data_IF_652636722249
#
_entry.id   IF_652636722249
#
_cell.length_a   1.000
_cell.length_b   1.000
_cell.length_c   1.000
_cell.angle_alpha   90.00
_cell.angle_beta   90.00
_cell.angle_gamma   90.00
#
_symmetry.space_group_name_H-M   'P 1'
#
loop_
_entity.id
_entity.type
_entity.pdbx_description
1 polymer ?
#
# COMPACT_ATOMS: atom_id res chain seq x y z
N UNK A 1 -7.81 3.44 26.88
CA UNK A 1 -6.67 2.56 25.97
C UNK A 1 -5.23 3.59 25.87
N UNK A 2 -4.79 3.06 25.64
CA UNK A 2 -2.74 3.47 25.63
C UNK A 2 -2.90 4.39 24.33
N UNK A 3 -2.23 5.27 24.06
CA UNK A 3 -2.18 5.79 22.84
C UNK A 3 -1.41 5.24 21.79
N UNK A 4 -0.71 4.44 21.97
CA UNK A 4 -0.38 3.36 20.92
C UNK A 4 -1.43 2.53 20.46
N UNK A 5 -1.97 2.23 21.52
CA UNK A 5 -3.19 0.78 21.08
C UNK A 5 -4.47 1.73 20.16
N UNK A 6 -5.00 3.44 20.69
CA UNK A 6 -5.68 3.87 19.93
C UNK A 6 -5.29 3.84 18.45
N UNK A 7 -3.61 4.51 18.25
CA UNK A 7 -3.26 4.57 16.83
C UNK A 7 -3.16 3.15 16.28
N UNK A 8 -3.04 2.12 16.82
CA UNK A 8 -3.10 0.60 16.27
C UNK A 8 -4.39 0.80 15.63
N UNK A 9 -5.63 0.91 16.66
CA UNK A 9 -6.66 0.94 16.02
C UNK A 9 -7.34 1.52 14.97
N UNK A 10 -7.08 2.91 14.99
CA UNK A 10 -6.80 3.90 13.53
C UNK A 10 -6.22 3.17 12.49
N UNK A 11 -5.24 2.63 12.34
CA UNK A 11 -4.48 2.29 11.41
C UNK A 11 -5.55 0.72 11.03
N UNK A 12 -6.22 -0.46 11.76
CA UNK A 12 -7.28 -1.45 11.52
C UNK A 12 -8.32 -0.46 11.31
N UNK A 13 -8.82 0.21 11.50
CA UNK A 13 -9.76 0.67 10.75
C UNK A 13 -9.55 1.42 9.81
N UNK A 14 -8.44 2.10 9.16
CA UNK A 14 -7.98 2.57 8.00
C UNK A 14 -8.18 1.41 7.10
N UNK A 15 -7.34 -0.19 7.64
CA UNK A 15 -7.48 -0.81 6.45
C UNK A 15 -8.55 -1.08 5.87
N UNK A 16 -9.53 -1.37 6.97
CA UNK A 16 -10.88 -2.22 6.62
C UNK A 16 -11.50 -1.71 5.71
N UNK A 17 -11.72 0.26 6.19
CA UNK A 17 -12.31 0.86 5.17
C UNK A 17 -12.00 1.22 3.86
N UNK A 18 -10.59 0.48 3.59
CA UNK A 18 -9.67 0.70 2.57
C UNK A 18 -9.39 -0.96 1.52
N UNK A 19 -10.55 -1.53 1.28
CA UNK A 19 -10.51 -2.83 0.48
C UNK A 19 -9.74 -3.20 -0.94
N UNK A 20 -9.63 -1.82 -1.58
CA UNK A 20 -8.45 -1.97 -2.45
C UNK A 20 -7.70 -0.44 -2.75
N UNK A 21 -6.41 -0.51 -3.21
CA UNK A 21 -5.85 0.69 -3.71
C UNK A 21 -6.68 2.21 -3.97
N UNK A 22 -7.51 2.09 -4.75
CA UNK A 22 -8.82 2.83 -5.16
C UNK A 22 -9.10 3.28 -3.68
N UNK A 23 -9.44 2.75 -3.09
CA UNK A 23 -10.30 3.22 -1.95
C UNK A 23 -9.04 3.39 -0.95
N UNK A 24 -7.75 3.38 -0.67
CA UNK A 24 -6.70 4.19 0.16
C UNK A 24 -6.66 5.07 -0.20
N UNK A 25 -6.34 5.48 -1.54
CA UNK A 25 -6.59 6.57 -1.78
C UNK A 25 -7.42 7.83 -2.11
N UNK A 26 -8.64 7.45 -1.88
CA UNK A 26 -10.40 7.81 -1.70
C UNK A 26 -9.83 8.35 -0.18
N UNK A 27 -9.82 7.53 1.15
CA UNK A 27 -9.63 7.76 2.21
C UNK A 27 -8.35 8.51 2.48
N UNK A 28 -7.37 8.34 2.13
CA UNK A 28 -6.33 9.47 2.17
C UNK A 28 -6.66 10.64 1.47
N UNK A 29 -7.55 11.25 0.53
CA UNK A 29 -8.29 11.76 -0.20
C UNK A 29 -8.62 12.81 0.90
N UNK A 30 -9.96 12.23 1.40
CA UNK A 30 -10.91 12.90 2.44
C UNK A 30 -9.80 13.35 3.57
N UNK A 31 -9.00 12.37 3.84
CA UNK A 31 -8.47 12.87 5.00
C UNK A 31 -7.67 14.43 4.91
N UNK A 32 -6.72 13.94 3.58
CA UNK A 32 -6.43 15.45 3.34
C UNK A 32 -7.40 17.15 3.00
N UNK A 33 -7.99 16.69 2.76
CA UNK A 33 -9.43 17.72 2.47
C UNK A 33 -9.70 18.12 3.64
N UNK A 34 -9.90 17.19 4.41
CA UNK A 34 -10.50 17.62 5.86
C UNK A 34 -9.57 18.59 6.87
N UNK A 35 -7.94 18.49 6.41
CA UNK A 35 -6.97 19.13 6.99
C UNK A 35 -6.68 19.94 6.02
N UNK A 36 -7.25 20.71 5.17
CA UNK A 36 -6.83 21.88 4.64
C UNK A 36 -6.15 21.60 3.34
N UNK A 37 -5.93 20.22 2.86
CA UNK A 37 -4.98 20.79 1.17
C UNK A 37 -6.02 20.75 0.27
N UNK A 38 -5.62 20.96 -0.83
CA UNK A 38 -6.35 21.02 -2.14
C UNK A 38 -5.76 20.19 -3.06
N UNK A 39 -6.54 19.57 -3.59
CA UNK A 39 -6.51 18.80 -4.97
C UNK A 39 -6.03 19.67 -5.91
N UNK A 40 -4.91 19.80 -6.77
CA UNK A 40 -4.11 19.77 -7.93
C UNK A 40 -4.68 18.96 -8.91
N UNK A 41 -5.55 19.12 -10.04
CA UNK A 41 -5.58 18.65 -11.28
C UNK A 41 -4.28 18.84 -12.42
N UNK A 42 -3.92 17.48 -12.22
CA UNK A 42 -2.96 17.74 -13.72
C UNK A 42 -3.14 18.20 -14.39
N UNK A 43 -4.37 18.45 -15.37
CA UNK A 43 -4.68 19.18 -16.43
C UNK A 43 -4.41 20.79 -16.53
N UNK A 44 -4.40 21.17 -15.32
CA UNK A 44 -3.96 22.70 -15.12
C UNK A 44 -2.67 23.43 -14.46
N UNK A 45 -2.58 24.83 -14.79
CA UNK A 45 -1.62 25.41 -14.20
C UNK A 45 -1.82 25.32 -13.16
N UNK A 46 -0.59 25.14 -11.98
CA UNK A 46 -0.44 24.81 -10.76
C UNK A 46 -0.15 26.39 -9.81
N UNK A 47 -0.88 26.41 -8.93
CA UNK A 47 -0.54 27.57 -8.26
C UNK A 47 -0.75 27.43 -6.73
N UNK A 48 1.05 27.08 -6.48
CA UNK A 48 1.31 26.60 -5.28
C UNK A 48 1.66 27.59 -4.33
N UNK A 49 1.84 28.13 -2.95
CA UNK A 49 2.41 28.90 -2.38
C UNK A 49 3.18 28.64 -1.73
N UNK A 50 4.28 28.69 -0.54
CA UNK A 50 4.78 29.21 0.29
C UNK A 50 4.06 28.52 1.04
N UNK A 51 4.18 27.88 2.35
CA UNK A 51 2.90 27.13 3.46
C UNK A 51 1.78 26.09 3.04
N UNK A 52 1.60 26.58 1.82
CA UNK A 52 0.40 25.19 0.76
C UNK A 52 0.26 24.28 1.32
N UNK A 53 -0.90 23.17 1.12
CA UNK A 53 -0.76 22.29 1.85
C UNK A 53 -1.72 21.59 -0.13
N UNK A 54 -1.14 20.60 -0.34
CA UNK A 54 -1.95 19.93 -1.61
C UNK A 54 -1.62 18.74 -1.86
N UNK A 55 -2.66 18.13 -2.64
CA UNK A 55 -1.84 16.88 -3.49
C UNK A 55 -2.51 16.57 -5.04
N UNK A 56 -1.62 15.73 -5.69
CA UNK A 56 -2.33 15.14 -6.63
C UNK A 56 -2.91 13.56 -6.57
N UNK A 57 -3.52 12.96 -7.64
CA UNK A 57 -3.89 11.84 -7.73
C UNK A 57 -3.37 11.17 -9.24
N UNK A 58 -2.94 9.88 -8.77
CA UNK A 58 -2.95 9.19 -9.79
C UNK A 58 -3.68 8.09 -10.41
N UNK A 59 -4.54 7.47 -11.56
CA UNK A 59 -5.20 6.52 -11.89
C UNK A 59 -6.55 6.08 -10.53
N UNK A 60 -6.41 7.15 -9.97
CA UNK A 60 -6.80 6.69 -8.58
C UNK A 60 -6.68 5.80 -7.49
N UNK A 61 -5.06 5.55 -7.55
CA UNK A 61 -4.90 4.46 -7.27
C UNK A 61 -3.22 4.71 -6.69
N UNK A 62 -2.52 6.17 -7.30
CA UNK A 62 -1.67 6.73 -6.40
C UNK A 62 -1.87 7.97 -6.35
N UNK A 63 -1.05 8.50 -4.86
CA UNK A 63 -1.69 9.77 -4.61
C UNK A 63 0.02 10.57 -4.07
N UNK A 64 0.52 11.71 -4.53
CA UNK A 64 1.02 12.47 -3.73
C UNK A 64 1.18 14.28 -3.17
N UNK A 65 1.08 13.73 -2.13
CA UNK A 65 0.91 14.99 -0.82
C UNK A 65 1.78 15.83 -0.48
N UNK A 66 1.82 17.26 -0.58
CA UNK A 66 2.80 17.90 0.00
C UNK A 66 2.93 18.47 0.59
N UNK A 67 3.23 19.65 1.83
CA UNK A 67 3.46 20.69 2.49
C UNK A 67 4.53 21.66 2.32
N UNK A 68 4.71 22.84 1.16
CA UNK A 68 5.30 23.74 0.59
C UNK A 68 6.12 24.27 1.76
N UNK A 69 7.47 24.35 1.81
CA UNK A 69 8.18 24.96 2.62
C UNK A 69 8.03 26.76 3.08
N UNK A 70 8.81 27.03 3.96
CA UNK A 70 8.96 28.25 3.42
C UNK A 70 9.91 29.21 3.29
N UNK A 71 11.35 28.08 3.22
CA UNK A 71 12.71 28.59 2.33
C UNK A 71 12.60 28.78 1.00
N UNK A 72 14.00 28.48 0.65
CA UNK A 72 13.86 28.71 -1.05
C UNK A 72 14.35 27.44 -1.41
N UNK A 73 13.45 26.28 -2.08
CA UNK A 73 13.47 25.19 -2.73
C UNK A 73 14.77 24.86 -3.24
N UNK A 74 15.17 25.39 -3.91
CA UNK A 74 16.66 25.09 -4.80
C UNK A 74 17.75 24.54 -3.39
N UNK A 75 17.81 25.47 -1.92
CA UNK A 75 19.22 25.37 -1.45
C UNK A 75 17.90 24.35 -0.39
N UNK A 76 16.84 24.48 -0.24
CA UNK A 76 16.38 23.31 1.18
C UNK A 76 15.58 22.45 0.65
N UNK A 77 15.64 21.84 -0.55
CA UNK A 77 15.41 20.84 -1.14
C UNK A 77 13.91 20.30 -0.56
N UNK A 78 14.05 18.68 -0.62
CA UNK A 78 12.40 17.81 -0.40
C UNK A 78 12.89 16.70 0.49
N UNK A 79 11.94 16.77 1.45
CA UNK A 79 11.79 15.71 2.65
C UNK A 79 10.78 14.77 2.40
N UNK A 80 11.04 13.66 1.98
CA UNK A 80 10.30 12.68 1.08
C UNK A 80 10.00 11.55 1.61
N UNK A 81 8.65 10.82 2.08
CA UNK A 81 8.33 9.40 2.37
C UNK A 81 7.32 9.20 1.56
N UNK A 82 8.46 7.50 1.10
CA UNK A 82 7.10 6.39 0.24
C UNK A 82 6.98 5.75 0.39
N UNK A 83 5.82 5.06 0.45
CA UNK A 83 4.84 3.84 0.57
C UNK A 83 4.23 3.41 -0.47
N UNK A 84 3.58 2.19 -0.64
CA UNK A 84 2.45 1.70 -1.33
C UNK A 84 1.31 1.34 -1.14
N UNK A 85 0.56 1.42 -2.06
CA UNK A 85 -1.49 1.56 -1.81
C UNK A 85 -1.67 -0.33 -1.98
N UNK A 86 -0.82 -0.83 -2.82
CA UNK A 86 -1.19 -2.13 -2.99
C UNK A 86 -0.65 -3.31 -2.10
N UNK A 87 -1.71 -4.16 -2.52
CA UNK A 87 -1.21 -5.77 -1.85
C UNK A 87 -1.59 -6.36 -2.31
N UNK A 88 -0.83 -8.13 -2.16
CA UNK A 88 -0.78 -8.89 -2.76
C UNK A 88 -2.66 -9.48 -2.63
N UNK A 89 -3.30 -10.17 -4.26
CA UNK A 89 -4.81 -10.43 -3.56
C UNK A 89 -5.32 -10.83 -5.14
N UNK A 90 -6.25 -11.15 -5.44
CA UNK A 90 -6.80 -11.71 -6.77
C UNK A 90 -8.03 -10.82 -7.30
N UNK A 91 -7.52 -10.64 -8.59
CA UNK A 91 -7.97 -9.60 -9.35
C UNK A 91 -9.53 -10.57 -10.06
N UNK A 92 -10.21 -9.91 -10.32
CA UNK A 92 -11.36 -10.57 -10.89
C UNK A 92 -11.38 -10.58 -12.64
N UNK A 93 -11.25 -11.83 -13.55
CA UNK A 93 -11.42 -11.35 -14.75
C UNK A 93 -12.28 -10.54 -15.64
N UNK A 94 -12.08 -10.33 -16.80
CA UNK A 94 -12.96 -9.62 -17.62
C UNK A 94 -14.40 -10.49 -17.89
N UNK A 95 -14.60 -11.91 -18.42
CA UNK A 95 -15.47 -12.61 -18.26
C UNK A 95 -15.19 -13.54 -17.13
N UNK A 96 -15.85 -13.10 -15.67
CA UNK A 96 -15.64 -13.90 -14.87
C UNK A 96 -16.51 -15.09 -14.40
N UNK A 97 -17.45 -15.23 -14.98
CA UNK A 97 -18.59 -16.18 -14.55
C UNK A 97 -17.97 -17.69 -15.27
N UNK A 98 -18.35 -18.69 -14.07
CA UNK A 98 -17.77 -20.05 -14.65
C UNK A 98 -18.86 -20.92 -13.99
N UNK A 99 -19.22 -21.49 -14.67
CA UNK A 99 -20.49 -22.38 -14.25
C UNK A 99 -19.72 -23.80 -13.86
N UNK A 100 -19.82 -24.68 -12.97
CA UNK A 100 -19.30 -25.67 -12.38
C UNK A 100 -20.41 -26.80 -12.59
N UNK A 101 -20.65 -28.16 -13.11
CA UNK A 101 -21.36 -28.79 -12.39
C UNK A 101 -23.38 -28.53 -12.77
N UNK A 102 -23.13 -27.72 -13.36
CA UNK A 102 -24.61 -26.75 -13.76
C UNK A 102 -25.18 -26.44 -11.99
N UNK A 103 -24.26 -26.19 -11.07
CA UNK A 103 -24.58 -26.37 -9.49
C UNK A 103 -23.92 -25.14 -9.14
N UNK A 104 -23.10 -24.49 -9.41
CA UNK A 104 -21.99 -23.73 -8.50
C UNK A 104 -21.79 -22.70 -9.75
N UNK A 105 -21.72 -21.53 -9.39
CA UNK A 105 -20.98 -20.04 -10.03
C UNK A 105 -19.84 -19.79 -9.29
N UNK A 106 -18.60 -20.13 -9.70
CA UNK A 106 -17.36 -19.69 -9.51
C UNK A 106 -16.96 -18.29 -10.34
N UNK A 107 -15.92 -17.42 -9.52
CA UNK A 107 -15.53 -16.43 -10.47
C UNK A 107 -13.93 -16.26 -10.96
N UNK A 108 -13.76 -16.30 -12.21
CA UNK A 108 -12.60 -16.34 -12.79
C UNK A 108 -11.89 -15.16 -12.87
N UNK A 109 -10.26 -15.57 -11.83
CA UNK A 109 -9.56 -14.86 -11.25
C UNK A 109 -8.37 -14.82 -11.59
N UNK A 110 -7.60 -13.66 -11.41
CA UNK A 110 -6.09 -13.80 -11.69
C UNK A 110 -5.00 -13.36 -10.12
N UNK A 111 -4.16 -14.11 -10.01
CA UNK A 111 -3.17 -13.40 -8.86
C UNK A 111 -3.00 -12.30 -9.31
N UNK A 112 -2.92 -11.41 -8.18
CA UNK A 112 -1.91 -10.27 -7.86
C UNK A 112 -1.10 -10.10 -6.80
N UNK A 113 0.36 -9.74 -7.31
CA UNK A 113 0.78 -9.92 -6.48
C UNK A 113 1.92 -11.45 -5.78
N UNK A 114 2.70 -11.03 -4.77
CA UNK A 114 3.15 -12.80 -4.23
C UNK A 114 2.39 -13.38 -3.24
N UNK A 115 1.18 -13.13 -3.24
CA UNK A 115 0.21 -13.86 -1.72
C UNK A 115 0.82 -15.33 -1.24
N UNK A 116 0.53 -15.25 -0.32
CA UNK A 116 0.53 -17.18 0.53
C UNK A 116 -0.69 -17.40 0.15
N UNK A 117 -1.20 -17.98 -1.22
CA UNK A 117 -2.35 -18.40 -1.71
C UNK A 117 -3.06 -19.35 -0.26
N UNK A 118 -2.65 -20.04 0.21
CA UNK A 118 -3.10 -21.10 0.94
C UNK A 118 -3.61 -20.33 1.98
N UNK A 119 -3.54 -19.00 2.72
CA UNK A 119 -4.04 -18.43 3.38
C UNK A 119 -5.34 -17.58 3.38
N UNK A 120 -5.67 -17.73 1.57
CA UNK A 120 -7.15 -17.25 1.23
C UNK A 120 -7.98 -18.49 0.96
N UNK A 121 -7.38 -19.58 1.50
CA UNK A 121 -8.98 -20.56 1.27
C UNK A 121 -9.64 -20.88 2.90
N UNK A 122 -10.86 -21.12 2.91
CA UNK A 122 -12.00 -21.58 3.67
C UNK A 122 -11.97 -19.79 4.46
N UNK A 123 -11.79 -19.08 3.46
CA UNK A 123 -11.96 -17.34 4.31
C UNK A 123 -13.15 -16.84 4.00
N UNK A 124 -13.92 -16.12 4.11
CA UNK A 124 -15.69 -15.09 4.12
C UNK A 124 -14.47 -14.16 3.32
N UNK A 125 -15.12 -14.14 1.86
CA UNK A 125 -14.56 -12.93 1.13
C UNK A 125 -15.74 -12.07 0.47
N UNK A 126 -14.69 -10.91 0.11
CA UNK A 126 -15.74 -10.07 -0.46
C UNK A 126 -15.24 -8.93 -1.77
N UNK A 127 -15.66 -8.20 -2.41
CA UNK A 127 -14.72 -7.85 -3.54
C UNK A 127 -15.32 -6.07 -3.71
N UNK A 128 -13.65 -5.40 -3.86
CA UNK A 128 -13.58 -3.81 -4.17
C UNK A 128 -13.18 -3.62 -5.28
N UNK A 129 -13.41 -2.41 -5.65
CA UNK A 129 -12.63 -1.57 -6.74
C UNK A 129 -13.28 -0.62 -7.65
N UNK A 130 -13.00 -0.37 -8.72
CA UNK A 130 -13.43 0.53 -9.38
C UNK A 130 -14.11 0.12 -10.68
N UNK A 131 -15.17 0.76 -11.01
CA UNK A 131 -16.19 0.54 -12.17
C UNK A 131 -16.09 1.53 -12.84
N UNK A 132 -16.14 1.47 -14.66
CA UNK A 132 -15.87 2.53 -15.19
C UNK A 132 -17.44 2.50 -16.08
N UNK A 133 -18.24 3.40 -16.16
CA UNK A 133 -19.17 3.71 -16.60
C UNK A 133 -18.90 4.64 -17.84
N UNK A 134 -19.85 4.82 -18.58
CA UNK A 134 -20.01 5.83 -19.36
C UNK A 134 -20.16 7.09 -19.14
N UNK A 135 -19.19 8.35 -19.74
CA UNK A 135 -19.06 9.48 -19.10
C UNK A 135 -19.84 10.81 -20.62
N UNK A 136 -19.48 11.38 -20.40
CA UNK A 136 -19.66 12.29 -21.95
C UNK A 136 -19.78 11.94 -23.37
N UNK A 137 -18.28 11.67 -23.12
CA UNK A 137 -17.63 11.58 -24.60
C UNK A 137 -16.69 9.59 -24.38
N UNK A 138 -16.64 9.42 -25.50
CA UNK A 138 -15.42 8.15 -25.52
C UNK A 138 -14.37 8.12 -24.77
N UNK A 139 -13.46 9.32 -24.64
CA UNK A 139 -11.75 10.03 -23.81
C UNK A 139 -12.49 10.24 -22.59
N UNK A 140 -14.00 10.85 -21.91
CA UNK A 140 -13.48 11.24 -21.03
C UNK A 140 -14.77 10.07 -19.82
N UNK A 141 -14.73 9.03 -19.51
CA UNK A 141 -15.39 7.75 -19.27
C UNK A 141 -15.37 8.31 -17.84
N UNK A 142 -16.57 7.71 -17.08
CA UNK A 142 -16.52 8.39 -15.04
C UNK A 142 -16.60 7.38 -14.54
N UNK A 143 -15.79 7.22 -13.16
CA UNK A 143 -14.99 5.82 -12.18
C UNK A 143 -15.69 6.41 -11.42
N UNK A 144 -16.19 5.18 -10.85
CA UNK A 144 -17.26 5.17 -9.63
C UNK A 144 -16.65 3.71 -8.48
N UNK A 145 -16.21 4.16 -6.97
CA UNK A 145 -15.73 3.23 -6.98
C UNK A 145 -16.72 2.25 -6.01
N UNK A 146 -16.83 0.97 -5.95
CA UNK A 146 -17.72 -0.04 -5.41
C UNK A 146 -16.92 -0.77 -4.34
N UNK A 147 -17.53 -0.94 -3.33
CA UNK A 147 -17.15 -2.41 -2.20
C UNK A 147 -18.85 -2.89 -1.52
N UNK A 148 -18.50 -4.21 -2.26
CA UNK A 148 -19.55 -5.06 -1.89
C UNK A 148 -20.22 -5.13 -0.73
N UNK A 149 -19.09 -4.94 0.60
CA UNK A 149 -19.11 -4.96 1.92
C UNK A 149 -20.19 -6.26 2.49
N UNK A 150 -20.00 -7.00 1.97
CA UNK A 150 -20.72 -8.28 2.45
C UNK A 150 -19.93 -9.60 2.01
N UNK A 151 -19.75 -10.97 3.17
CA UNK A 151 -19.38 -11.89 3.10
C UNK A 151 -19.45 -12.92 1.72
N UNK A 152 -19.36 -12.45 0.75
CA UNK A 152 -20.02 -12.99 -0.70
C UNK A 152 -19.57 -14.42 -1.24
N UNK A 153 -18.07 -14.60 -0.84
CA UNK A 153 -18.07 -15.60 -1.93
C UNK A 153 -16.62 -16.39 -0.86
N UNK A 154 -16.33 -17.50 -1.24
CA UNK A 154 -15.04 -18.76 -0.16
C UNK A 154 -14.15 -19.25 -1.51
N UNK A 155 -13.18 -19.76 -1.27
CA UNK A 155 -11.96 -20.03 -2.00
C UNK A 155 -12.03 -21.80 -1.33
N UNK A 156 -12.56 -22.90 -1.61
CA UNK A 156 -12.83 -23.77 -0.28
C UNK A 156 -11.44 -25.13 -0.39
N UNK A 157 -10.75 -25.70 0.69
CA UNK A 157 -9.99 -26.47 0.78
C UNK A 157 -10.78 -27.81 -0.01
N UNK A 158 -9.80 -28.69 -0.68
CA UNK A 158 -10.19 -29.80 -1.22
C UNK A 158 -9.88 -30.73 0.35
N UNK A 159 -10.76 -31.67 0.59
CA UNK A 159 -11.31 -32.08 2.08
C UNK A 159 -9.67 -33.25 1.96
N UNK A 160 -9.43 -33.25 3.47
CA UNK A 160 -7.71 -33.92 3.33
C UNK A 160 -8.31 -35.24 3.12
N UNK A 161 -9.35 -35.92 3.61
CA UNK A 161 -9.95 -37.42 2.78
C UNK A 161 -9.63 -37.65 1.22
N UNK A 162 -10.01 -36.56 0.92
CA UNK A 162 -9.31 -36.53 -0.50
C UNK A 162 -8.10 -36.21 -0.91
N UNK A 163 -7.30 -35.64 -0.39
CA UNK A 163 -6.02 -35.18 -0.28
C UNK A 163 -5.33 -35.24 0.88
N UNK A 164 -4.96 -36.60 0.99
CA UNK A 164 -4.59 -37.12 2.22
C UNK A 164 -2.96 -36.49 2.95
N UNK A 165 -1.89 -35.48 1.86
CA UNK A 165 -1.04 -35.09 1.16
C UNK A 165 -1.01 -33.97 1.46
N UNK A 166 -2.38 -33.17 2.01
CA UNK A 166 -2.33 -31.39 1.91
C UNK A 166 -1.27 -30.80 3.06
N UNK A 167 -0.84 -31.26 4.01
CA UNK A 167 -0.33 -30.90 5.37
C UNK A 167 1.23 -31.37 4.53
N UNK A 168 1.67 -32.17 3.99
CA UNK A 168 2.80 -32.20 3.25
C UNK A 168 3.64 -31.46 1.97
N UNK A 169 2.88 -29.87 2.13
CA UNK A 169 3.53 -28.70 1.13
C UNK A 169 3.14 -29.35 -0.44
N UNK A 170 1.52 -28.96 -0.73
CA UNK A 170 1.04 -29.04 -2.08
C UNK A 170 1.23 -27.34 -2.46
N UNK A 171 1.29 -27.82 -4.00
CA UNK A 171 1.36 -26.26 -4.52
C UNK A 171 -0.03 -26.31 -5.30
N UNK A 172 -0.55 -25.12 -5.10
CA UNK A 172 -1.99 -24.78 -5.66
C UNK A 172 -2.23 -24.31 -6.92
N UNK A 173 -2.81 -24.89 -7.69
CA UNK A 173 -3.16 -24.26 -9.15
C UNK A 173 -3.97 -23.26 -9.43
N UNK A 174 -2.87 -22.10 -9.37
CA UNK A 174 -3.95 -20.75 -9.39
C UNK A 174 -5.00 -20.58 -10.37
N UNK A 175 -5.03 -21.25 -11.28
CA UNK A 175 -6.21 -20.79 -12.05
C UNK A 175 -6.80 -21.97 -12.19
N UNK A 176 -7.00 -22.43 -11.02
CA UNK A 176 -8.11 -24.41 -10.92
C UNK A 176 -8.49 -24.08 -9.59
N UNK A 177 -7.64 -23.96 -8.63
CA UNK A 177 -7.94 -24.05 -7.45
C UNK A 177 -7.99 -22.77 -5.98
N UNK A 178 -7.77 -21.50 -6.96
CA UNK A 178 -7.62 -20.41 -5.89
C UNK A 178 -9.16 -19.79 -6.30
N UNK A 179 -10.11 -20.31 -7.46
CA UNK A 179 -11.23 -19.68 -8.19
C UNK A 179 -12.00 -19.69 -6.87
N UNK A 180 -12.71 -18.34 -6.28
CA UNK A 180 -13.54 -18.34 -5.30
C UNK A 180 -15.58 -18.81 -5.94
N UNK A 181 -15.83 -19.79 -5.08
CA UNK A 181 -17.34 -19.52 -5.17
C UNK A 181 -18.18 -18.86 -4.63
N UNK A 182 -19.07 -18.43 -5.36
CA UNK A 182 -19.87 -17.06 -4.75
C UNK A 182 -21.60 -17.88 -4.96
N UNK A 183 -21.72 -18.69 -5.40
CA UNK A 183 -23.56 -19.22 -5.40
C UNK A 183 -23.62 -20.16 -5.82
N UNK A 184 -24.83 -21.06 -5.22
CA UNK A 184 -25.81 -22.33 -5.83
C UNK A 184 -26.10 -22.02 -7.01
N UNK A 185 -26.33 -22.50 -8.39
CA UNK A 185 -27.40 -22.67 -9.23
C UNK A 185 -28.94 -23.16 -8.94
N UNK A 186 -30.19 -22.34 -9.26
CA UNK A 186 -31.03 -22.63 -9.29
C UNK A 186 -32.16 -21.74 -10.19
N UNK A 187 -33.25 -22.48 -9.94
CA UNK A 187 -34.51 -21.86 -11.01
C UNK A 187 -34.68 -20.29 -11.02
N UNK A 188 -34.27 -19.32 -9.95
CA UNK A 188 -34.66 -18.15 -9.91
C UNK A 188 -32.88 -17.33 -10.01
N UNK A 189 -32.16 -18.38 -10.08
CA UNK A 189 -31.00 -17.35 -10.39
C UNK A 189 -30.11 -17.19 -12.07
N UNK A 190 -30.34 -15.61 -12.21
CA UNK A 190 -29.70 -15.39 -13.65
C UNK A 190 -27.86 -15.61 -13.35
N UNK A 191 -27.15 -16.38 -14.36
CA UNK A 191 -26.34 -16.95 -14.15
C UNK A 191 -25.00 -15.83 -15.01
N UNK A 192 -25.65 -15.27 -16.20
CA UNK A 192 -25.19 -14.74 -17.11
C UNK A 192 -25.26 -13.61 -16.65
N UNK A 193 -23.99 -12.33 -17.08
CA UNK A 193 -23.54 -11.12 -16.70
C UNK A 193 -24.42 -10.89 -15.18
N UNK A 194 -24.05 -12.09 -14.15
CA UNK A 194 -24.03 -11.84 -12.77
C UNK A 194 -23.29 -10.86 -11.89
N UNK A 195 -22.04 -10.65 -12.40
CA UNK A 195 -21.62 -9.74 -11.48
C UNK A 195 -21.87 -8.65 -12.03
N UNK A 196 -21.96 -8.01 -13.16
CA UNK A 196 -22.72 -6.88 -14.11
C UNK A 196 -23.92 -6.58 -13.23
N UNK A 197 -24.42 -7.30 -12.93
CA UNK A 197 -25.91 -7.14 -12.52
C UNK A 197 -25.65 -6.87 -11.08
N UNK A 198 -25.02 -7.52 -10.26
CA UNK A 198 -24.68 -6.66 -8.73
C UNK A 198 -24.02 -5.53 -9.03
N UNK A 199 -23.55 -5.35 -9.43
CA UNK A 199 -22.31 -3.88 -9.51
C UNK A 199 -23.68 -2.94 -10.32
N UNK A 200 -24.30 -3.16 -10.79
CA UNK A 200 -25.63 -2.32 -11.34
C UNK A 200 -26.30 -2.12 -10.53
N UNK A 201 -27.09 -3.30 -9.90
CA UNK A 201 -27.85 -2.60 -8.64
C UNK A 201 -27.34 -1.84 -7.45
N UNK A 202 -25.86 -2.57 -7.00
CA UNK A 202 -24.83 -1.74 -5.63
C UNK A 202 -24.71 -0.03 -6.28
N UNK A 203 -24.73 0.17 -7.48
CA UNK A 203 -24.31 1.14 -7.41
C UNK A 203 -25.70 2.14 -8.19
N UNK A 204 -26.81 1.57 -8.43
CA UNK A 204 -28.12 1.88 -8.36
C UNK A 204 -27.67 3.08 -10.33
N UNK A 205 -27.21 2.17 -11.43
CA UNK A 205 -27.34 2.74 -12.51
C UNK A 205 -27.92 0.87 -12.92
N UNK A 206 -27.77 1.61 -14.60
CA UNK A 206 -28.12 0.57 -15.65
C UNK A 206 -26.84 -0.24 -15.96
N UNK A 207 -27.19 -1.78 -16.96
CA UNK A 207 -26.23 -2.68 -16.46
C UNK A 207 -25.38 -1.89 -18.35
N UNK A 208 -26.18 -1.50 -19.07
CA UNK A 208 -26.02 -0.99 -20.17
C UNK A 208 -24.56 0.35 -20.31
N UNK A 209 -24.94 0.98 -19.09
CA UNK A 209 -23.80 2.39 -19.05
C UNK A 209 -22.68 1.80 -18.42
N UNK A 210 -22.17 0.36 -17.82
CA UNK A 210 -21.19 -0.19 -17.83
C UNK A 210 -20.15 -0.63 -18.78
N UNK A 211 -18.77 0.54 -18.44
CA UNK A 211 -17.93 0.06 -19.64
C UNK A 211 -16.76 -0.99 -19.26
N UNK A 212 -16.57 -1.12 -18.41
CA UNK A 212 -15.57 -1.94 -17.47
C UNK A 212 -14.93 -2.25 -16.06
N UNK A 213 -14.44 -3.12 -15.33
CA UNK A 213 -14.09 -2.69 -14.14
C UNK A 213 -12.94 -3.42 -13.83
N UNK A 214 -12.36 -2.34 -12.99
CA UNK A 214 -11.36 -2.96 -11.70
C UNK A 214 -11.42 -3.75 -10.38
N UNK A 215 -11.58 -4.83 -10.06
CA UNK A 215 -12.49 -5.21 -9.21
C UNK A 215 -11.07 -6.23 -8.32
N UNK A 216 -11.02 -6.12 -7.16
CA UNK A 216 -9.59 -7.20 -6.49
C UNK A 216 -10.58 -7.72 -5.12
N UNK A 217 -10.84 -9.08 -5.02
CA UNK A 217 -10.88 -9.78 -3.59
C UNK A 217 -10.14 -9.24 -2.59
N UNK A 218 -10.58 -9.36 -1.28
CA UNK A 218 -10.24 -9.44 0.13
C UNK A 218 -11.40 -10.01 1.40
N UNK A 219 -10.35 -10.24 2.41
CA UNK A 219 -11.02 -11.02 3.75
C UNK A 219 -12.13 -9.54 4.25
N UNK A 220 -13.40 -10.36 4.37
CA UNK A 220 -14.22 -9.13 4.82
C UNK A 220 -14.09 -9.43 6.79
N UNK A 221 -13.37 -9.85 7.06
CA UNK A 221 -12.84 -9.90 8.57
C UNK A 221 -12.37 -8.95 8.47
N UNK A 222 -12.65 -7.89 9.56
CA UNK A 222 -12.17 -6.86 10.48
C UNK A 222 -10.49 -7.57 11.27
N UNK A 223 -9.77 -6.76 10.93
CA UNK A 223 -8.09 -6.53 11.54
C UNK A 223 -8.65 -6.57 13.00
N UNK A 224 -7.73 -6.99 14.27
CA UNK A 224 -7.65 -7.41 15.51
C UNK A 224 -6.43 -7.13 16.44
N UNK A 225 -6.58 -6.09 17.11
CA UNK A 225 -5.51 -6.16 18.49
C UNK A 225 -5.49 -7.92 19.17
N UNK A 226 -4.22 -8.49 19.12
CA UNK A 226 -4.11 -9.54 19.70
C UNK A 226 -3.14 -9.66 20.85
N UNK A 227 -3.13 -11.20 20.96
CA UNK A 227 -1.62 -11.42 22.13
C UNK A 227 -2.22 -11.19 23.70
N UNK A 228 -1.39 -11.42 24.66
CA UNK A 228 -1.84 -11.83 26.30
C UNK A 228 -1.54 -10.28 26.54
N UNK A 229 -1.06 -9.37 25.70
CA UNK A 229 -1.03 -7.71 26.53
C UNK A 229 -1.20 -6.91 25.17
N UNK A 230 -1.95 -7.27 24.41
CA UNK A 230 -2.93 -6.54 23.26
C UNK A 230 -1.20 -5.98 22.44
N UNK A 231 -0.70 -6.57 22.09
CA UNK A 231 1.05 -6.38 21.92
C UNK A 231 1.23 -6.36 19.96
N UNK A 232 0.10 -7.15 19.62
CA UNK A 232 -0.06 -7.24 18.02
C UNK A 232 -1.86 -6.76 17.29
N UNK A 233 -1.15 -6.74 15.85
CA UNK A 233 -1.76 -6.37 15.40
C UNK A 233 -2.16 -7.44 14.17
N UNK A 234 -3.17 -7.84 13.93
CA UNK A 234 -3.20 -8.96 12.82
C UNK A 234 -4.73 -8.49 11.77
N UNK A 235 -4.29 -7.94 10.60
CA UNK A 235 -5.21 -7.94 10.03
C UNK A 235 -4.20 -7.76 8.58
N UNK A 236 -4.96 -7.55 7.43
CA UNK A 236 -4.80 -7.78 5.99
C UNK A 236 -3.72 -6.86 5.75
N UNK A 237 -2.90 -6.51 4.60
CA UNK A 237 -2.44 -5.36 4.42
C UNK A 237 -1.80 -4.34 5.01
N UNK A 238 -1.15 -4.97 5.83
CA UNK A 238 -0.32 -4.46 7.05
C UNK A 238 0.98 -3.67 5.96
N UNK A 239 1.54 -4.82 4.91
CA UNK A 239 1.82 -4.65 4.11
C UNK A 239 1.04 -4.04 2.71
N UNK A 240 1.27 -2.61 2.45
CA UNK A 240 2.32 -1.50 2.87
C UNK A 240 1.20 -0.59 3.85
N UNK A 241 0.13 -0.52 4.04
CA UNK A 241 -0.97 0.30 4.30
C UNK A 241 -0.35 1.12 5.91
N UNK A 242 0.01 0.11 6.72
CA UNK A 242 0.97 0.65 7.89
C UNK A 242 2.04 1.76 7.76
N UNK A 243 2.82 1.34 6.27
CA UNK A 243 3.56 2.54 5.92
C UNK A 243 3.00 4.09 5.85
N UNK A 244 1.81 3.61 4.79
CA UNK A 244 0.85 4.89 4.03
C UNK A 244 0.51 5.62 5.15
N UNK A 245 -0.51 4.94 6.24
CA UNK A 245 -1.50 5.60 7.65
C UNK A 245 -0.38 6.35 8.21
N UNK A 246 0.77 5.30 8.78
CA UNK A 246 1.56 6.37 9.53
C UNK A 246 2.75 7.14 8.55
N UNK A 247 2.89 7.61 7.28
CA UNK A 247 2.63 8.79 6.50
C UNK A 247 2.38 9.80 6.70
N UNK A 248 1.26 9.26 6.20
CA UNK A 248 -0.12 10.38 6.25
C UNK A 248 0.15 11.54 7.08
N UNK A 249 -0.51 9.94 8.60
CA UNK A 249 -0.38 11.03 10.02
C UNK A 249 0.63 11.55 10.37
N UNK A 250 1.99 10.90 10.32
CA UNK A 250 2.77 11.99 9.99
C UNK A 250 3.00 13.41 9.46
N UNK A 251 2.61 13.15 8.09
CA UNK A 251 2.63 15.16 7.17
C UNK A 251 1.68 15.64 8.01
N UNK A 252 0.66 14.85 8.11
CA UNK A 252 -0.70 16.09 9.11
C UNK A 252 -0.28 17.08 9.99
N UNK A 253 0.23 15.76 11.01
CA UNK A 253 0.80 16.14 12.32
C UNK A 253 2.20 17.17 12.01
N UNK A 254 2.92 16.86 11.14
CA UNK A 254 4.34 17.84 11.01
C UNK A 254 3.97 19.40 10.85
N UNK A 255 5.01 20.28 11.14
CA UNK A 255 4.92 21.85 11.20
C UNK A 255 5.31 22.05 9.90
N UNK A 256 4.93 23.15 9.75
CA UNK A 256 5.46 23.83 8.05
C UNK A 256 7.04 24.44 8.43
N UNK A 257 7.68 24.07 7.75
CA UNK A 257 9.33 24.21 8.12
C UNK A 257 9.91 25.15 6.63
N UNK A 258 11.67 25.32 6.76
CA UNK A 258 12.07 25.92 5.59
C UNK A 258 11.97 24.60 4.27
N UNK A 259 12.48 23.31 4.92
CA UNK A 259 11.88 22.27 3.27
C UNK A 259 10.37 21.89 3.17
N UNK A 260 10.75 21.11 2.05
CA UNK A 260 8.98 20.93 1.46
C UNK A 260 8.67 19.46 1.83
N UNK A 261 8.01 19.36 2.34
CA UNK A 261 7.46 17.94 2.86
C UNK A 261 6.62 17.18 1.86
N UNK A 262 6.82 15.98 1.55
CA UNK A 262 6.34 14.93 0.21
C UNK A 262 6.27 13.50 0.90
N UNK A 263 4.83 13.39 1.13
CA UNK A 263 4.23 11.72 1.04
C UNK A 263 4.36 10.92 -0.50
N UNK A 264 4.26 10.43 -0.88
CA UNK A 264 4.02 9.53 -2.01
C UNK A 264 3.59 8.12 -1.87
N UNK A 265 2.42 7.97 -2.05
CA UNK A 265 1.62 6.57 -1.86
C UNK A 265 1.69 6.03 -3.93
N UNK A 266 2.70 5.45 -4.06
CA UNK A 266 2.43 4.76 -5.06
C UNK A 266 1.31 3.15 -5.60
N UNK A 267 1.39 2.81 -6.29
CA UNK A 267 0.44 1.79 -7.02
C UNK A 267 1.26 0.69 -7.44
N UNK A 268 0.81 -0.63 -7.89
CA UNK A 268 1.91 -1.89 -8.50
C UNK A 268 3.33 -2.09 -7.88
N UNK A 269 3.45 -1.64 -6.69
CA UNK A 269 4.67 -2.16 -6.18
C UNK A 269 4.84 -3.73 -6.32
N UNK A 270 3.89 -4.31 -5.56
CA UNK A 270 4.14 -5.78 -5.72
C UNK A 270 3.86 -6.68 -7.26
N UNK A 271 4.23 -5.77 -8.14
CA UNK A 271 4.10 -6.51 -9.61
C UNK A 271 5.10 -5.88 -10.35
N UNK A 272 6.07 -5.08 -9.47
CA UNK A 272 7.53 -4.41 -10.02
C UNK A 272 7.29 -2.84 -10.20
N UNK A 273 6.00 -2.16 -9.94
CA UNK A 273 6.24 -0.80 -10.33
C UNK A 273 6.77 -0.39 -11.16
N UNK A 274 6.57 -0.99 -12.72
CA UNK A 274 6.46 -0.60 -14.36
C UNK A 274 5.09 -0.15 -14.89
N UNK A 275 4.89 0.71 -14.04
CA UNK A 275 3.66 0.98 -14.51
C UNK A 275 3.41 2.75 -14.38
N UNK A 276 2.37 3.39 -15.00
CA UNK A 276 1.72 4.84 -14.81
C UNK A 276 1.44 5.82 -13.56
N UNK A 277 1.50 4.20 -12.96
CA UNK A 277 1.45 5.03 -11.53
C UNK A 277 2.26 4.57 -10.19
N UNK A 278 3.27 3.43 -11.03
CA UNK A 278 3.83 2.96 -9.57
C UNK A 278 5.63 3.77 -9.98
N UNK A 279 6.30 3.20 -8.89
CA UNK A 279 7.31 3.98 -8.82
C UNK A 279 8.57 4.11 -9.87
N UNK A 280 8.35 3.24 -10.84
CA UNK A 280 9.13 3.56 -11.85
C UNK A 280 8.67 4.92 -13.09
N UNK A 281 7.18 5.14 -12.55
CA UNK A 281 6.63 6.16 -13.50
C UNK A 281 7.41 7.46 -13.41
N UNK A 282 7.42 8.32 -14.43
CA UNK A 282 8.16 9.77 -14.23
C UNK A 282 6.98 10.49 -13.36
N UNK A 283 6.04 10.12 -12.68
CA UNK A 283 4.82 10.71 -11.87
C UNK A 283 5.76 11.62 -10.58
N UNK A 284 6.52 10.68 -10.21
CA UNK A 284 7.06 11.59 -8.84
C UNK A 284 7.51 12.42 -9.00
N UNK A 285 8.54 12.42 -10.06
CA UNK A 285 9.77 13.31 -10.64
C UNK A 285 8.89 14.63 -11.33
N UNK A 286 7.95 14.73 -12.23
CA UNK A 286 7.32 15.55 -12.72
C UNK A 286 6.46 16.53 -11.39
N UNK A 287 6.22 15.43 -11.05
CA UNK A 287 5.46 16.34 -9.51
C UNK A 287 6.03 17.66 -8.64
N UNK A 288 7.29 17.31 -8.39
CA UNK A 288 8.66 17.68 -7.37
C UNK A 288 8.69 18.87 -8.61
N UNK A 289 8.79 18.38 -10.05
CA UNK A 289 9.62 19.75 -11.15
C UNK A 289 8.43 20.80 -11.06
N UNK A 290 7.33 20.31 -11.35
CA UNK A 290 5.66 21.48 -11.55
C UNK A 290 5.99 22.36 -9.64
N UNK A 291 6.27 21.41 -8.58
CA UNK A 291 6.19 22.33 -7.81
C UNK A 291 7.38 22.99 -7.68
N UNK A 292 8.68 23.27 -8.42
CA UNK A 292 9.70 24.42 -8.27
C UNK A 292 9.17 25.07 -9.43
N UNK A 293 8.36 24.89 -10.74
CA UNK A 293 8.04 26.08 -11.67
C UNK A 293 6.61 26.52 -11.32
N UNK A 294 6.36 26.30 -10.45
CA UNK A 294 4.64 26.91 -9.98
C UNK A 294 5.40 27.90 -9.17
N UNK A 295 6.73 27.79 -7.99
CA UNK A 295 7.21 28.42 -7.09
C UNK A 295 7.64 29.65 -8.05
N UNK A 296 8.01 29.56 -9.31
CA UNK A 296 8.82 30.75 -10.38
C UNK A 296 10.11 30.55 -10.15
N UNK A 297 10.56 29.08 -9.80
CA UNK A 297 11.94 28.34 -10.16
C UNK A 297 12.25 27.93 -11.59
N UNK A 298 13.58 27.42 -11.95
CA UNK A 298 13.40 27.26 -13.10
C UNK A 298 14.06 25.73 -12.72
N UNK A 299 14.07 24.66 -13.93
CA UNK A 299 15.13 23.37 -14.22
C UNK A 299 16.56 23.17 -13.72
N UNK A 300 17.21 24.10 -13.42
CA UNK A 300 18.50 24.31 -12.79
C UNK A 300 18.01 24.15 -11.60
N UNK A 301 17.07 24.85 -10.85
CA UNK A 301 16.24 25.47 -9.34
C UNK A 301 16.31 23.67 -9.06
N UNK A 302 15.74 23.36 -10.06
CA UNK A 302 14.91 21.64 -9.55
C UNK A 302 16.01 21.04 -9.36
N UNK A 303 16.79 21.01 -10.45
CA UNK A 303 18.44 20.25 -9.87
C UNK A 303 18.84 20.44 -8.59
N UNK A 304 19.26 21.38 -8.47
CA UNK A 304 19.86 21.77 -7.06
C UNK A 304 18.52 21.33 -6.09
N UNK A 305 17.31 21.22 -6.04
CA UNK A 305 16.65 20.83 -4.86
C UNK A 305 16.82 19.46 -4.69
N UNK A 306 17.00 18.83 -6.04
CA UNK A 306 17.42 17.26 -5.72
C UNK A 306 18.21 17.10 -4.70
N UNK A 307 19.89 17.53 -5.24
CA UNK A 307 20.54 17.52 -4.47
C UNK A 307 20.65 18.42 -2.99
N UNK A 308 19.34 18.88 -2.58
CA UNK A 308 19.07 18.93 -0.98
C UNK A 308 18.52 17.82 -0.40
N UNK A 309 17.60 17.07 -1.25
CA UNK A 309 16.33 16.34 -0.91
C UNK A 309 17.20 14.98 -0.18
N UNK A 310 16.16 14.28 0.61
CA UNK A 310 16.33 12.95 0.74
C UNK A 310 14.99 11.63 0.89
N UNK A 311 14.89 10.71 0.78
CA UNK A 311 13.88 9.86 0.69
C UNK A 311 13.95 8.66 1.93
N UNK A 312 13.20 8.65 2.43
CA UNK A 312 12.67 7.17 3.12
C UNK A 312 11.42 6.43 2.15
N UNK A 313 12.17 5.64 1.62
CA UNK A 313 11.16 4.46 1.33
C UNK A 313 10.98 3.36 2.77
N UNK A 314 9.49 3.72 3.11
CA UNK A 314 8.77 2.90 3.95
C UNK A 314 8.27 1.77 2.72
N UNK A 315 8.79 0.55 3.70
CA UNK A 315 8.22 -0.63 3.25
C UNK A 315 8.07 -1.91 4.31
N UNK A 316 7.55 -2.79 4.78
CA UNK A 316 7.31 -3.44 5.83
C UNK A 316 8.67 -4.54 5.81
N UNK A 317 9.15 -5.04 7.08
CA UNK A 317 10.44 -5.51 6.85
C UNK A 317 10.35 -6.82 7.81
N UNK A 318 11.08 -8.01 7.24
CA UNK A 318 10.60 -9.33 7.96
C UNK A 318 11.26 -9.68 9.18
N UNK A 319 10.00 -9.63 10.28
CA UNK A 319 10.55 -9.89 11.79
C UNK A 319 11.12 -11.22 12.32
N UNK A 320 11.69 -11.45 13.50
CA UNK A 320 12.08 -12.62 13.77
C UNK A 320 11.15 -13.77 13.72
N UNK A 321 10.80 -14.99 12.77
CA UNK A 321 9.83 -15.53 13.05
C UNK A 321 10.86 -16.65 14.11
N UNK A 322 9.61 -17.38 15.06
CA UNK A 322 10.08 -17.61 16.00
C UNK A 322 10.37 -19.52 16.10
N UNK A 323 9.74 -19.56 14.86
CA UNK A 323 9.53 -21.05 14.50
C UNK A 323 10.20 -21.39 13.34
N UNK A 324 10.98 -20.60 12.43
CA UNK A 324 12.07 -20.77 11.49
C UNK A 324 13.40 -19.87 11.64
N UNK A 325 13.88 -19.69 12.69
CA UNK A 325 14.95 -18.85 12.77
C UNK A 325 16.24 -19.24 12.21
N UNK A 326 16.39 -19.95 10.84
CA UNK A 326 17.42 -20.48 10.16
C UNK A 326 17.08 -19.29 8.70
N UNK A 327 15.76 -19.21 9.01
CA UNK A 327 16.11 -18.08 7.41
C UNK A 327 16.58 -16.94 7.73
N UNK A 328 16.99 -16.48 8.71
CA UNK A 328 17.32 -15.12 9.27
C UNK A 328 18.97 -14.85 9.64
N UNK A 329 19.07 -13.80 9.18
CA UNK A 329 20.71 -13.40 9.32
C UNK A 329 21.21 -13.60 10.87
N UNK A 330 22.31 -14.24 11.31
CA UNK A 330 22.75 -14.29 12.84
C UNK A 330 22.69 -13.19 13.87
N UNK A 331 23.03 -12.14 12.94
CA UNK A 331 23.22 -10.60 13.54
C UNK A 331 21.91 -9.54 13.53
N UNK A 332 21.97 -9.58 12.67
CA UNK A 332 21.01 -8.35 12.03
C UNK A 332 19.27 -8.81 11.55
N UNK A 333 18.83 -9.21 12.68
CA UNK A 333 17.40 -9.91 12.70
C UNK A 333 16.29 -9.03 13.94
N UNK A 334 15.25 -8.13 13.09
CA UNK A 334 14.68 -7.41 13.82
C UNK A 334 13.22 -8.20 14.68
N UNK A 335 13.33 -7.69 15.77
CA UNK A 335 12.34 -8.27 16.48
C UNK A 335 11.01 -7.57 16.03
N UNK A 336 9.65 -8.12 16.35
CA UNK A 336 8.20 -7.25 16.63
C UNK A 336 8.39 -6.39 17.91
N UNK A 337 7.94 -5.02 18.04
CA UNK A 337 8.20 -4.13 18.75
C UNK A 337 9.18 -3.79 19.16
N UNK A 338 10.24 -3.95 18.48
CA UNK A 338 11.69 -3.45 18.75
C UNK A 338 11.79 -1.89 18.07
N UNK A 339 10.86 -1.57 17.19
CA UNK A 339 11.21 -0.88 16.29
C UNK A 339 11.64 -0.36 14.79
N UNK A 340 11.04 0.19 14.57
CA UNK A 340 11.64 0.15 12.68
C UNK A 340 13.07 -0.39 12.20
N UNK A 341 12.56 -1.32 11.54
CA UNK A 341 14.51 -1.77 10.92
C UNK A 341 14.77 -1.27 9.62
N UNK A 342 15.66 -0.63 9.83
CA UNK A 342 16.70 -0.38 8.59
C UNK A 342 17.23 -1.29 8.14
N UNK A 343 16.78 -1.31 6.43
CA UNK A 343 16.86 -2.69 5.90
C UNK A 343 18.08 -2.20 5.05
N UNK A 344 19.41 -3.13 5.03
CA UNK A 344 20.35 -3.13 4.38
C UNK A 344 20.48 -4.22 2.80
N UNK A 345 21.29 -4.12 2.29
CA UNK A 345 21.62 -5.05 1.18
C UNK A 345 22.76 -4.96 0.21
N UNK A 346 23.50 -5.69 0.44
CA UNK A 346 25.03 -5.37 -0.47
C UNK A 346 24.65 -5.58 -1.84
N UNK A 347 23.52 -5.89 -2.03
CA UNK A 347 23.15 -6.15 -3.47
C UNK A 347 22.16 -5.02 -4.39
N UNK A 348 22.08 -3.57 -3.09
CA UNK A 348 21.27 -2.40 -3.88
C UNK A 348 19.46 -3.14 -3.70
N UNK A 349 19.23 -4.36 -3.45
CA UNK A 349 17.64 -4.58 -3.25
C UNK A 349 16.93 -3.30 -2.21
N UNK A 350 17.86 -2.91 -1.34
CA UNK A 350 17.63 -1.67 -1.04
C UNK A 350 18.62 -0.38 -1.34
N UNK A 351 17.61 0.44 -1.13
CA UNK A 351 19.17 2.08 -1.18
C UNK A 351 20.00 2.09 -0.36
N UNK A 352 19.82 1.54 1.09
CA UNK A 352 20.93 1.93 2.37
C UNK A 352 21.79 1.92 2.66
N UNK A 353 22.43 3.02 2.24
CA UNK A 353 24.08 2.99 2.73
C UNK A 353 24.42 3.23 4.17
N UNK A 354 25.75 4.09 4.35
CA UNK A 354 25.98 4.30 5.80
C UNK A 354 25.46 5.42 6.04
N UNK A 355 25.47 6.38 5.13
CA UNK A 355 25.14 7.74 5.49
C UNK A 355 23.73 8.11 5.62
N UNK A 356 23.25 7.32 4.16
CA UNK A 356 21.31 7.22 4.90
C UNK A 356 20.57 6.73 5.67
N UNK A 357 21.50 5.82 6.53
CA UNK A 357 21.60 4.77 7.80
C UNK A 357 21.63 5.86 9.01
N UNK A 358 22.55 6.60 8.93
CA UNK A 358 23.09 7.60 10.00
C UNK A 358 22.07 8.74 10.27
N UNK A 359 21.48 9.17 9.30
CA UNK A 359 20.59 10.44 9.01
C UNK A 359 19.26 9.41 9.53
N UNK A 360 18.61 8.19 9.51
CA UNK A 360 17.73 7.76 10.13
C UNK A 360 17.46 7.48 11.72
N UNK A 361 18.83 6.76 11.55
CA UNK A 361 19.40 6.60 13.35
C UNK A 361 18.97 7.81 14.30
N UNK A 362 19.96 9.18 13.32
CA UNK A 362 19.94 10.07 14.43
C UNK A 362 18.32 10.94 14.54
N UNK A 363 17.32 10.70 13.39
CA UNK A 363 16.26 10.56 13.52
C UNK A 363 14.99 9.92 14.30
N UNK A 364 15.29 8.97 14.49
CA UNK A 364 15.06 7.96 15.87
C UNK A 364 15.68 8.18 17.15
N UNK A 365 17.11 8.35 16.76
CA UNK A 365 17.28 9.28 18.61
C UNK A 365 16.68 10.54 18.94
N UNK A 366 16.36 11.47 18.03
CA UNK A 366 15.74 12.62 18.14
C UNK A 366 14.25 12.45 18.52
N UNK A 367 14.00 11.59 17.91
CA UNK A 367 12.31 11.31 18.11
C UNK A 367 12.16 10.23 19.64
N UNK A 368 13.22 9.63 19.92
CA UNK A 368 12.53 8.98 21.36
C UNK A 368 12.38 7.56 20.84
N UNK A 369 12.66 7.16 19.44
CA UNK A 369 12.50 5.85 19.01
C UNK A 369 13.30 4.72 18.79
N UNK A 370 13.08 3.70 19.52
CA UNK A 370 13.96 2.25 18.75
C UNK A 370 14.36 1.83 18.10
N UNK A 371 15.07 1.44 17.25
CA UNK A 371 15.37 1.11 15.85
C UNK A 371 16.23 -0.10 15.57
N UNK A 372 15.87 -0.61 14.22
CA UNK A 372 16.86 -2.34 14.42
C UNK A 372 17.70 -1.90 12.78
N UNK A 373 18.45 -3.21 12.89
CA UNK A 373 19.13 -3.04 12.03
C UNK A 373 18.54 -4.60 11.02
N UNK A 374 17.81 -4.83 9.75
CA UNK A 374 17.94 -5.69 9.17
C UNK A 374 18.57 -6.36 7.88
N UNK A 375 19.24 -6.92 7.38
CA UNK A 375 19.81 -7.94 6.44
C UNK A 375 19.43 -9.48 6.37
N UNK A 376 19.71 -9.01 4.96
CA UNK A 376 19.51 -10.59 4.32
C UNK A 376 19.97 -11.65 4.46
N UNK A 377 20.36 -12.62 4.60
CA UNK A 377 21.32 -14.09 4.50
C UNK A 377 22.50 -13.95 3.50
N UNK A 378 23.47 -14.37 3.62
CA UNK A 378 24.01 -13.84 2.51
C UNK A 378 23.91 -15.19 1.47
N UNK A 379 23.15 -15.89 1.42
CA UNK A 379 22.69 -17.04 0.31
C UNK A 379 20.95 -16.72 0.13
N UNK A 380 20.44 -16.11 0.91
CA UNK A 380 19.05 -15.99 0.12
C UNK A 380 19.05 -14.24 -0.29
N UNK A 381 17.80 -14.47 -1.69
CA UNK A 381 17.82 -12.78 -2.08
C UNK A 381 16.57 -12.67 -1.31
N UNK A 382 16.51 -11.59 -1.11
CA UNK A 382 15.09 -10.72 -0.56
C UNK A 382 14.56 -9.98 -1.89
N UNK A 383 13.19 -9.65 -1.59
CA UNK A 383 12.77 -8.65 -1.96
C UNK A 383 13.55 -7.40 -2.27
N UNK A 384 12.86 -6.79 -3.70
CA UNK A 384 13.42 -5.06 -3.94
C UNK A 384 11.96 -4.35 -3.79
N UNK A 385 12.38 -2.99 -3.03
CA UNK A 385 11.30 -2.74 -2.69
C UNK A 385 11.11 -1.07 -3.86
N UNK A 386 9.93 -0.15 -3.66
CA UNK A 386 10.40 1.17 -4.56
C UNK A 386 11.76 2.11 -4.44
N UNK A 387 12.79 1.91 -3.46
CA UNK A 387 13.56 2.81 -3.22
C UNK A 387 14.63 2.75 -4.56
N UNK A 388 15.29 1.43 -4.85
CA UNK A 388 16.04 1.18 -5.93
C UNK A 388 15.48 1.91 -7.20
N UNK A 389 14.22 1.35 -7.34
CA UNK A 389 13.03 1.86 -8.23
C UNK A 389 12.80 3.73 -8.40
N UNK A 390 13.17 4.06 -7.41
CA UNK A 390 12.92 5.43 -7.32
C UNK A 390 13.79 6.06 -7.59
N UNK A 391 14.92 5.69 -7.34
CA UNK A 391 16.70 6.01 -7.75
C UNK A 391 16.65 6.18 -8.95
N UNK A 392 16.06 5.27 -9.93
CA UNK A 392 16.01 5.64 -11.59
C UNK A 392 15.37 6.59 -11.99
N UNK A 393 14.81 7.48 -11.23
CA UNK A 393 13.77 8.57 -11.77
C UNK A 393 14.36 9.93 -10.97
N UNK A 394 15.13 9.23 -9.43
CA UNK A 394 15.65 10.52 -8.64
C UNK A 394 16.49 10.35 -8.55
N UNK A 395 17.64 11.55 -8.71
CA UNK A 395 18.74 10.61 -8.14
C UNK A 395 19.24 11.88 -6.61
N UNK A 396 18.33 10.96 -5.90
CA UNK A 396 18.46 11.80 -4.60
C UNK A 396 19.02 10.46 -3.27
N UNK A 397 19.76 10.97 -2.21
CA UNK A 397 20.10 9.98 -1.35
C UNK A 397 18.98 9.10 -0.79
N UNK A 398 18.82 7.85 -0.32
CA UNK A 398 17.56 7.11 0.02
C UNK A 398 17.71 5.96 1.10
N UNK A 399 17.33 6.11 2.13
CA UNK A 399 17.17 4.70 3.39
C UNK A 399 16.00 4.24 3.30
N UNK A 400 15.88 2.52 3.17
CA UNK A 400 14.67 1.91 3.18
C UNK A 400 14.68 1.39 4.46
N UNK A 401 13.59 1.51 5.21
CA UNK A 401 13.25 0.84 6.43
C UNK A 401 11.56 0.67 6.68
N UNK A 402 11.56 -0.35 7.46
CA UNK A 402 10.02 -0.89 7.61
C UNK A 402 10.25 -1.52 9.18
N UNK A 403 9.24 -1.47 9.29
CA UNK A 403 8.27 -2.30 10.51
C UNK A 403 8.49 -3.89 10.29
N UNK A 404 9.11 -4.41 11.52
CA UNK A 404 8.52 -5.71 11.71
C UNK A 404 7.59 -6.18 11.66
N UNK A 405 7.16 -7.51 10.59
CA UNK A 405 5.99 -8.29 10.59
C UNK A 405 6.49 -9.31 10.31
N UNK A 406 5.56 -10.39 10.88
CA UNK A 406 5.11 -12.01 10.42
C UNK A 406 4.36 -12.03 9.15
N UNK A 407 4.38 -12.92 8.74
CA UNK A 407 3.02 -13.71 7.24
C UNK A 407 3.25 -12.46 6.70
N UNK A 408 4.00 -11.75 5.94
CA UNK A 408 4.34 -10.54 5.17
C UNK A 408 3.66 -11.20 3.41
N UNK A 409 2.93 -10.56 3.05
CA UNK A 409 1.81 -11.54 1.81
C UNK A 409 0.86 -12.27 2.33
N UNK A 410 0.31 -12.81 3.36
CA UNK A 410 -1.21 -13.26 3.81
C UNK A 410 -2.11 -12.36 3.79
N UNK A 411 -3.27 -13.22 3.37
CA UNK A 411 -4.60 -12.46 3.39
C UNK A 411 -4.11 -12.09 5.34
N UNK A 412 -3.73 -12.51 6.05
CA UNK A 412 -3.87 -11.95 7.69
C UNK A 412 -2.67 -11.89 7.64
N UNK A 413 -1.83 -10.85 8.21
CA UNK A 413 -0.20 -10.36 8.99
C UNK A 413 -0.69 -9.97 9.94
N UNK A 414 0.77 -10.23 10.85
CA UNK A 414 0.92 -10.08 12.19
C UNK A 414 2.47 -8.80 12.37
N UNK A 415 1.74 -7.74 12.40
CA UNK A 415 2.83 -6.74 13.54
C UNK A 415 2.61 -6.08 14.67
N UNK A 416 3.46 -5.24 15.20
CA UNK A 416 3.85 -4.80 16.17
C UNK A 416 2.79 -3.38 16.68
N UNK A 417 2.00 -3.29 17.95
CA UNK A 417 1.37 -1.96 17.94
C UNK A 417 2.49 -0.75 18.47
N UNK A 418 3.45 -2.04 19.16
CA UNK A 418 4.85 -0.29 19.67
C UNK A 418 5.29 0.08 18.24
N UNK A 419 5.43 -0.45 17.36
CA UNK A 419 6.20 -0.11 16.07
C UNK A 419 5.22 0.46 15.49
N UNK A 420 4.37 0.34 14.97
CA UNK A 420 3.70 1.55 14.70
C UNK A 420 3.10 2.80 14.60
N UNK A 421 3.82 2.71 15.99
CA UNK A 421 3.45 3.67 16.73
C UNK A 421 4.93 4.80 17.07
N UNK A 422 5.97 3.78 17.17
CA UNK A 422 7.38 4.20 16.53
C UNK A 422 7.41 4.67 15.14
N UNK A 423 6.77 4.26 13.96
CA UNK A 423 7.15 4.78 12.95
C UNK A 423 6.65 5.87 12.57
N UNK A 424 5.61 6.57 12.94
CA UNK A 424 4.61 7.60 13.30
C UNK A 424 5.18 8.66 13.55
N UNK A 425 5.65 8.33 14.89
CA UNK A 425 7.10 9.20 15.45
C UNK A 425 8.46 9.92 14.99
N UNK A 426 8.67 8.63 14.39
CA UNK A 426 10.16 8.99 13.51
C UNK A 426 9.72 9.98 12.23
N UNK A 427 8.96 9.93 11.26
CA UNK A 427 8.30 9.86 9.84
C UNK A 427 7.29 11.73 10.91
N UNK A 428 6.88 12.11 11.76
CA UNK A 428 6.66 13.89 12.52
C UNK A 428 8.23 14.09 12.42
N UNK A 429 9.29 13.77 13.17
CA UNK A 429 10.09 14.14 13.25
C UNK A 429 11.05 14.33 12.28
N UNK A 430 11.07 13.56 11.11
CA UNK A 430 11.39 13.60 9.52
C UNK A 430 10.88 14.99 9.42
N UNK A 431 9.69 15.04 8.82
CA UNK A 431 9.04 16.28 8.65
C UNK A 431 8.60 17.58 9.74
N UNK A 432 9.75 17.09 10.85
CA UNK A 432 9.80 18.59 11.58
C UNK A 432 11.27 18.96 11.86
N UNK A 433 12.21 18.14 11.00
CA UNK A 433 13.78 18.28 11.20
C UNK A 433 13.77 19.04 9.87
#
# INVERSE_FOLDING_TARGET
MTRKLEFAQELIDFIDNSPSAFHVVENVKKELIENGFVELEPSENWKIEKSGKYFVTKNGSALIAFVVGKGDIESEGFKLIGAHTDSPTFKIKPNPEMVEENAFLRLNTEVYGGPILNTWLDRPLSLAGRVTLKGEDIFNPKSYLIDMDKPLMVIPNLAIHMNRKVNEGIKLNTQNETLPLVSMINEEFEKDDFLIGEIAKELDVNVEDILDFDLFLYEHEKGKIVGLNNEFISCGKLDDLAMVHAGIKGLLDSKVNNKTNVMVLFDNEEVGSTTKQGAASPMLRTVLERICLSLGKNREDFYRSLSNSFLISSDMAHGVHPNYKQKQDPTSRPVINGGPAIKLSANQAYTTDSISSAIYESICKLAEVPFQKFVNRSDERGGSTIGPISSTQLDIPSVDIGNPILSMHSVRELGGVDDHYYVYKSFVQYYNY
#
